data_IF_281849654949
#
_entry.id   IF_281849654949
#
_cell.length_a   1.000
_cell.length_b   1.000
_cell.length_c   1.000
_cell.angle_alpha   90.00
_cell.angle_beta   90.00
_cell.angle_gamma   90.00
#
_symmetry.space_group_name_H-M   'P 1'
#
loop_
_entity.id
_entity.type
_entity.pdbx_description
1 polymer ?
#
# COMPACT_ATOMS: atom_id res chain seq x y z
N UNK A 1 16.72 -2.56 -8.67
CA UNK A 1 16.33 -3.25 -6.92
C UNK A 1 15.87 -5.11 -7.64
N UNK A 2 16.63 -5.72 -6.81
CA UNK A 2 15.98 -7.07 -7.31
C UNK A 2 15.02 -7.28 -5.63
N UNK A 3 13.85 -7.60 -6.47
CA UNK A 3 12.61 -7.69 -5.43
C UNK A 3 12.80 -8.99 -4.67
N UNK A 4 13.20 -9.79 -5.36
CA UNK A 4 13.03 -11.46 -5.18
C UNK A 4 14.09 -11.65 -4.07
N UNK A 5 14.76 -10.97 -3.37
CA UNK A 5 16.18 -11.19 -2.44
C UNK A 5 15.26 -10.84 -1.23
N UNK A 6 14.04 -9.83 -1.67
CA UNK A 6 13.64 -9.53 -0.47
C UNK A 6 12.71 -10.20 0.45
N UNK A 7 13.60 -10.74 1.15
CA UNK A 7 12.81 -11.81 2.45
C UNK A 7 11.52 -11.25 3.60
N UNK A 8 12.44 -9.94 3.84
CA UNK A 8 11.60 -8.59 4.57
C UNK A 8 10.70 -7.90 4.28
N UNK A 9 9.09 -7.93 4.31
CA UNK A 9 8.65 -6.80 4.12
C UNK A 9 8.74 -5.56 4.99
N UNK A 10 8.86 -5.00 5.24
CA UNK A 10 8.90 -3.77 6.03
C UNK A 10 7.54 -3.27 6.65
N UNK A 11 7.58 -2.84 8.34
CA UNK A 11 6.41 -3.29 8.77
C UNK A 11 5.09 -1.79 8.63
N UNK A 12 3.88 -2.41 8.83
CA UNK A 12 2.76 -1.62 8.38
C UNK A 12 2.20 -0.98 9.80
N UNK A 13 3.26 -1.50 10.57
CA UNK A 13 2.95 -1.57 12.32
C UNK A 13 2.17 0.37 12.59
N UNK A 14 2.93 1.26 11.74
CA UNK A 14 2.73 2.49 12.56
C UNK A 14 1.88 3.28 11.45
N UNK A 15 0.65 2.44 10.60
CA UNK A 15 -0.04 3.35 10.15
C UNK A 15 -1.13 3.59 11.51
N UNK A 16 -1.63 4.76 11.23
CA UNK A 16 -2.61 5.29 12.13
C UNK A 16 -4.22 4.73 12.21
N UNK A 17 -4.63 4.71 10.50
CA UNK A 17 -5.78 4.21 10.66
C UNK A 17 -5.76 2.84 9.38
N UNK A 18 -6.50 2.25 9.03
CA UNK A 18 -6.96 1.42 7.51
C UNK A 18 -7.85 1.64 7.21
N UNK A 19 -8.39 1.51 6.06
CA UNK A 19 -9.83 1.54 5.30
C UNK A 19 -9.29 0.68 4.32
N UNK A 20 -10.96 0.09 4.11
CA UNK A 20 -11.14 -1.10 3.53
C UNK A 20 -10.53 -2.42 4.16
N UNK A 21 -9.93 -2.45 4.89
CA UNK A 21 -9.18 -3.62 5.51
C UNK A 21 -8.88 -3.88 6.89
N UNK A 22 -8.91 -4.93 8.12
CA UNK A 22 -8.18 -4.74 8.93
C UNK A 22 -7.01 -4.59 9.14
N UNK A 23 -6.20 -4.43 9.70
CA UNK A 23 -4.68 -4.02 10.02
C UNK A 23 -4.48 -5.54 9.04
N UNK A 24 -3.20 -5.32 8.45
CA UNK A 24 -2.45 -6.34 7.95
C UNK A 24 -1.49 -6.41 7.97
N UNK A 25 -0.63 -7.25 9.05
CA UNK A 25 0.49 -7.81 9.33
C UNK A 25 1.18 -8.82 8.57
N UNK A 26 2.38 -9.33 8.80
CA UNK A 26 3.02 -10.79 8.28
C UNK A 26 2.06 -11.89 8.29
N UNK A 27 1.48 -12.18 9.24
CA UNK A 27 0.74 -13.04 9.15
C UNK A 27 -0.57 -13.12 8.37
N UNK A 28 -1.21 -12.01 7.85
CA UNK A 28 -2.19 -12.01 6.75
C UNK A 28 -1.35 -11.86 5.38
N UNK A 29 -0.06 -11.25 5.08
CA UNK A 29 0.32 -11.59 4.07
C UNK A 29 1.29 -12.48 3.44
N UNK A 30 1.61 -13.27 4.44
CA UNK A 30 2.24 -14.42 3.74
C UNK A 30 1.92 -15.53 2.85
N UNK A 31 2.38 -15.58 1.94
CA UNK A 31 2.67 -16.32 0.81
C UNK A 31 1.69 -15.64 -0.54
N UNK A 32 1.95 -14.46 -0.09
CA UNK A 32 1.20 -13.00 -1.14
C UNK A 32 2.59 -12.67 -1.95
N UNK A 33 2.00 -11.85 -3.01
CA UNK A 33 3.19 -11.02 -3.80
C UNK A 33 2.14 -9.98 -3.31
N UNK A 34 2.62 -8.76 -2.70
CA UNK A 34 2.50 -7.90 -2.14
C UNK A 34 3.27 -6.38 -3.18
N UNK A 35 2.03 -5.99 -3.40
CA UNK A 35 2.59 -4.23 -3.94
C UNK A 35 2.10 -3.17 -3.30
N UNK A 36 3.26 -2.07 -2.82
CA UNK A 36 2.86 -1.04 -2.21
C UNK A 36 2.85 -0.16 -2.89
N UNK A 37 2.01 0.71 -2.81
CA UNK A 37 1.21 2.30 -3.88
C UNK A 37 1.59 3.21 -2.58
N UNK A 38 2.77 4.20 -2.60
CA UNK A 38 2.30 5.24 -1.58
C UNK A 38 2.06 6.31 -3.17
N UNK A 39 1.37 7.10 -2.04
CA UNK A 39 -0.20 8.20 -2.36
C UNK A 39 -0.28 9.33 -1.54
N UNK A 40 -0.66 10.60 -1.98
CA UNK A 40 -1.50 10.92 -0.91
C UNK A 40 -2.82 11.53 -2.20
N UNK A 41 -3.50 12.54 -1.58
CA UNK A 41 -4.90 12.67 -2.42
C UNK A 41 -5.13 13.71 -3.50
N UNK A 42 -4.13 14.67 -3.16
CA UNK A 42 -3.93 15.05 -4.20
C UNK A 42 -2.77 15.10 -5.27
N UNK A 43 -2.07 14.39 -5.29
CA UNK A 43 -0.81 14.33 -6.40
C UNK A 43 -1.66 13.68 -7.71
N UNK A 44 -1.27 14.80 -8.30
CA UNK A 44 -1.92 14.41 -9.87
C UNK A 44 -1.00 13.09 -10.21
N UNK A 45 0.41 12.73 -10.37
CA UNK A 45 0.53 11.54 -11.13
C UNK A 45 0.60 10.26 -10.30
N UNK A 46 -0.36 10.14 -8.88
CA UNK A 46 -0.93 9.39 -8.51
C UNK A 46 -2.42 8.77 -9.15
N UNK A 47 -3.11 10.11 -9.38
CA UNK A 47 -3.95 10.34 -10.20
C UNK A 47 -3.61 9.37 -11.37
N UNK A 48 -3.27 9.76 -12.28
CA UNK A 48 -2.61 8.83 -13.88
C UNK A 48 -2.52 7.74 -13.41
N UNK A 49 -1.84 7.03 -12.43
CA UNK A 49 -1.24 5.40 -12.19
C UNK A 49 -2.49 4.81 -11.53
N UNK A 50 -3.62 5.73 -10.62
CA UNK A 50 -4.60 4.91 -9.97
C UNK A 50 -5.44 3.88 -10.88
N UNK A 51 -5.85 4.02 -12.19
CA UNK A 51 -6.92 2.93 -12.71
C UNK A 51 -6.42 2.04 -12.82
N UNK A 52 -4.60 2.30 -13.07
CA UNK A 52 -4.22 0.61 -13.67
C UNK A 52 -4.07 -0.25 -12.29
N UNK A 53 -3.41 0.28 -11.59
CA UNK A 53 -2.94 -0.16 -9.72
C UNK A 53 -4.44 -0.88 -9.49
N UNK A 54 -5.69 0.20 -9.90
CA UNK A 54 -6.66 -0.99 -9.15
C UNK A 54 -7.34 -1.81 -10.23
N UNK A 55 -6.62 -2.09 -11.68
CA UNK A 55 -7.38 -2.55 -12.33
C UNK A 55 -6.27 -4.04 -11.96
N UNK A 56 -4.83 -3.83 -11.93
CA UNK A 56 -4.14 -4.94 -11.56
C UNK A 56 -4.46 -5.50 -9.93
N UNK A 57 -5.22 -5.22 -9.20
CA UNK A 57 -5.65 -5.13 -8.04
C UNK A 57 -6.61 -6.38 -8.39
N UNK A 58 -7.96 -6.13 -8.93
CA UNK A 58 -8.71 -6.65 -9.44
C UNK A 58 -8.72 -8.26 -10.06
N UNK A 59 -7.40 -7.85 -11.16
CA UNK A 59 -7.43 -8.74 -12.02
C UNK A 59 -6.42 -9.96 -11.54
N UNK A 60 -5.77 -9.81 -10.91
CA UNK A 60 -4.86 -10.79 -9.63
C UNK A 60 -5.26 -10.85 -7.78
N UNK A 61 -6.09 -10.49 -7.89
CA UNK A 61 -6.75 -10.63 -6.57
C UNK A 61 -6.91 -12.23 -6.38
N UNK A 62 -6.89 -13.06 -7.32
CA UNK A 62 -7.65 -14.23 -6.91
C UNK A 62 -6.13 -15.13 -6.91
N UNK A 63 -5.21 -14.51 -7.75
CA UNK A 63 -4.17 -15.19 -7.91
C UNK A 63 -2.59 -14.75 -6.77
N UNK A 64 -3.30 -13.94 -6.10
CA UNK A 64 -2.47 -14.13 -4.76
C UNK A 64 -1.73 -12.69 -4.36
N UNK A 65 -2.20 -11.76 -5.36
CA UNK A 65 -1.42 -10.31 -5.26
C UNK A 65 -2.81 -9.50 -4.14
N UNK A 66 -1.84 -8.81 -3.58
CA UNK A 66 -2.43 -7.91 -2.01
C UNK A 66 -2.07 -6.70 -3.04
N UNK A 67 -2.81 -5.61 -3.27
CA UNK A 67 -2.26 -4.18 -3.41
C UNK A 67 -2.77 -3.71 -1.97
N UNK A 68 -1.50 -2.68 -1.66
CA UNK A 68 -1.66 -2.08 -0.60
C UNK A 68 -1.28 -0.56 -0.74
N UNK A 69 -2.22 0.16 -0.46
CA UNK A 69 -2.31 1.56 -0.64
C UNK A 69 -2.04 2.47 0.88
N UNK A 70 -0.73 3.07 0.39
CA UNK A 70 -0.24 4.14 1.82
C UNK A 70 -0.44 5.15 1.35
N UNK A 71 -1.46 5.93 1.89
CA UNK A 71 -1.66 7.37 2.15
C UNK A 71 -0.77 8.15 3.02
N UNK A 72 0.06 8.57 2.11
CA UNK A 72 1.30 9.46 3.49
C UNK A 72 1.43 11.07 3.03
N UNK A 73 1.26 11.80 4.06
CA UNK A 73 0.52 13.40 3.74
C UNK A 73 1.97 13.81 2.96
N UNK A 74 1.87 14.85 1.71
CA UNK A 74 3.23 15.59 1.59
C UNK A 74 2.52 17.30 2.03
N UNK A 75 1.36 16.90 1.89
CA UNK A 75 1.22 18.68 2.26
C UNK A 75 0.18 18.84 3.98
N UNK A 76 0.61 19.61 4.91
CA UNK A 76 0.05 19.58 6.21
C UNK A 76 -2.03 19.21 6.04
N UNK A 77 -2.45 19.46 5.38
CA UNK A 77 -4.15 19.40 5.01
C UNK A 77 -4.14 18.27 4.51
N UNK A 78 -3.26 17.22 3.73
CA UNK A 78 -3.26 15.70 3.84
C UNK A 78 -3.81 14.96 4.98
N UNK A 79 -3.36 15.12 5.80
CA UNK A 79 -3.70 14.77 7.16
C UNK A 79 -5.09 14.54 7.51
N UNK A 80 -5.78 15.03 6.87
CA UNK A 80 -7.20 15.05 7.12
C UNK A 80 -7.69 13.87 6.79
N UNK A 81 -8.43 12.85 7.58
CA UNK A 81 -8.43 11.56 7.34
C UNK A 81 -10.01 11.63 6.89
N UNK A 82 -10.59 12.44 6.64
CA UNK A 82 -11.80 12.48 5.93
C UNK A 82 -11.63 12.92 4.56
N UNK A 83 -10.74 13.93 3.90
CA UNK A 83 -9.82 13.95 2.62
C UNK A 83 -9.38 12.74 1.88
N UNK A 84 -8.80 11.55 3.00
CA UNK A 84 -8.25 10.49 2.86
C UNK A 84 -9.62 9.33 2.40
N UNK A 85 -10.38 9.19 3.05
CA UNK A 85 -11.91 8.52 2.86
C UNK A 85 -12.29 9.05 1.81
N UNK A 86 -13.07 9.92 1.94
CA UNK A 86 -13.31 10.89 0.42
C UNK A 86 -12.61 10.56 -0.78
N UNK A 87 -11.27 10.59 -0.71
CA UNK A 87 -11.04 10.50 -2.15
C UNK A 87 -10.55 8.59 -2.03
N UNK A 88 -10.43 7.93 -1.34
CA UNK A 88 -10.70 6.40 -1.53
C UNK A 88 -12.42 6.02 -2.38
N UNK A 89 -12.97 7.07 -1.74
CA UNK A 89 -14.40 6.47 -2.42
C UNK A 89 -14.87 6.74 -3.68
N UNK A 90 -14.49 8.36 -3.80
CA UNK A 90 -14.24 8.66 -4.90
C UNK A 90 -13.57 8.11 -5.96
N UNK A 91 -12.38 7.85 -5.87
CA UNK A 91 -11.66 6.61 -6.55
C UNK A 91 -12.16 4.98 -6.82
N UNK A 92 -13.26 5.21 -6.16
CA UNK A 92 -13.64 3.38 -5.91
C UNK A 92 -12.73 2.70 -5.84
N UNK A 93 -11.47 2.74 -4.48
CA UNK A 93 -10.36 2.02 -4.43
C UNK A 93 -10.96 1.17 -3.59
N UNK A 94 -10.71 -0.24 -4.11
CA UNK A 94 -11.74 -1.24 -2.79
C UNK A 94 -10.12 -2.07 -2.13
N UNK A 95 -8.79 -1.89 -2.43
CA UNK A 95 -8.10 -2.58 -1.86
C UNK A 95 -7.44 -1.96 -0.92
N UNK A 96 -6.75 -2.83 0.13
CA UNK A 96 -6.83 -2.18 1.56
C UNK A 96 -5.66 -1.16 1.40
N UNK A 97 -6.13 0.11 2.25
CA UNK A 97 -5.36 1.44 2.22
C UNK A 97 -4.92 1.66 3.89
N UNK A 98 -3.59 1.59 4.33
CA UNK A 98 -2.99 1.97 5.58
C UNK A 98 -2.94 3.99 5.50
N UNK A 99 -3.31 3.92 6.52
CA UNK A 99 -3.43 5.38 6.76
C UNK A 99 -1.61 6.10 7.24
N UNK A 100 -0.49 6.58 6.62
CA UNK A 100 0.30 7.00 7.08
C UNK A 100 1.10 8.21 7.82
N UNK A 101 -0.12 8.91 8.27
CA UNK A 101 -0.13 10.23 8.79
C UNK A 101 0.86 10.76 10.02
N UNK A 102 1.79 9.63 10.37
CA UNK A 102 3.32 9.72 11.37
C UNK A 102 4.25 9.91 10.44
N UNK A 103 4.12 8.88 9.12
CA UNK A 103 5.72 9.06 8.24
C UNK A 103 6.38 7.61 8.53
N UNK A 104 5.81 6.97 9.56
CA UNK A 104 6.64 5.99 10.40
C UNK A 104 6.43 4.77 9.04
N UNK A 105 5.71 4.14 8.04
CA UNK A 105 5.11 3.03 7.30
C UNK A 105 6.02 3.92 6.10
N UNK A 106 6.27 5.32 5.65
CA UNK A 106 7.13 5.69 4.58
C UNK A 106 8.92 5.52 5.48
N UNK A 107 8.74 5.65 6.47
CA UNK A 107 9.97 5.47 6.63
C UNK A 107 10.95 4.07 6.29
N UNK A 108 9.59 3.92 7.18
CA UNK A 108 9.97 2.17 7.09
C UNK A 108 10.42 1.22 5.81
N UNK A 109 9.91 1.35 4.63
CA UNK A 109 9.96 1.26 3.42
C UNK A 109 11.31 2.60 2.81
N UNK A 110 12.08 3.27 3.06
CA UNK A 110 12.71 4.49 2.92
C UNK A 110 12.45 4.63 1.63
N UNK A 111 11.37 5.25 1.64
CA UNK A 111 10.73 5.81 0.39
C UNK A 111 11.03 7.96 0.38
N UNK A 112 10.57 8.07 -0.40
CA UNK A 112 11.60 9.71 -0.95
C UNK A 112 10.58 10.41 -1.44
N UNK A 113 9.73 10.28 -2.28
CA UNK A 113 8.70 10.80 -3.71
C UNK A 113 7.58 9.96 -4.07
N UNK A 114 6.36 11.15 -3.83
CA UNK A 114 4.89 10.61 -4.45
C UNK A 114 4.97 10.65 -5.98
N UNK A 115 4.35 9.27 -6.45
CA UNK A 115 3.73 8.37 -6.34
C UNK A 115 5.23 7.54 -6.22
N UNK A 116 4.92 6.13 -5.44
CA UNK A 116 6.39 5.43 -5.15
C UNK A 116 5.05 3.95 -5.28
N UNK A 117 6.26 3.18 -5.79
CA UNK A 117 6.04 1.35 -5.61
C UNK A 117 6.59 0.56 -5.58
N UNK A 118 6.32 -0.13 -4.81
CA UNK A 118 7.46 -1.11 -4.26
C UNK A 118 6.26 -2.60 -3.89
N UNK A 119 7.36 -3.35 -4.76
CA UNK A 119 6.57 -4.95 -4.74
C UNK A 119 7.73 -5.58 -3.80
N UNK A 120 6.94 -7.04 -2.69
CA UNK A 120 7.33 -8.10 -2.60
C UNK A 120 6.88 -9.13 -2.62
N UNK A 121 7.69 -10.13 -3.02
CA UNK A 121 6.68 -11.66 -2.81
C UNK A 121 7.26 -11.86 -1.23
N UNK A 122 6.38 -12.32 -0.53
CA UNK A 122 6.27 -12.86 0.97
C UNK A 122 6.34 -14.37 0.70
N UNK A 123 7.52 -15.00 0.92
CA UNK A 123 7.88 -15.90 0.88
C UNK A 123 6.74 -16.91 1.87
N UNK A 124 6.48 -18.36 1.66
CA UNK A 124 5.52 -19.09 2.30
C UNK A 124 6.60 -19.87 3.20
N UNK A 125 6.18 -20.23 4.25
CA UNK A 125 6.93 -21.40 5.62
C UNK A 125 7.40 -22.47 4.92
N UNK A 126 8.66 -22.79 5.50
CA UNK A 126 9.62 -23.86 4.73
C UNK A 126 8.88 -24.90 4.53
N UNK A 127 9.45 -25.47 3.51
CA UNK A 127 8.92 -26.45 2.65
C UNK A 127 7.89 -25.89 1.37
N UNK A 128 7.49 -24.77 0.98
CA UNK A 128 6.44 -23.96 0.23
C UNK A 128 7.87 -23.39 -0.94
N UNK A 129 7.01 -23.56 -2.06
CA UNK A 129 7.89 -23.31 -3.20
C UNK A 129 7.66 -21.40 -3.64
#
# INVERSE_FOLDING_TARGET
MTLFERVHLPSFAGATEWLNSEPLGPAELRGHIVLVNFWTWTCINWLRQEPYVRAWSQAYRDDGLIVIGVHTPEFAFEHDIDGVRRATEERAIDYPVAVDNDYEVWSAFANHYWPARAQWLRRRPSGSV
#
